data_IF_634576580789
#
_entry.id   IF_634576580789
#
_cell.length_a   1.000
_cell.length_b   1.000
_cell.length_c   1.000
_cell.angle_alpha   90.00
_cell.angle_beta   90.00
_cell.angle_gamma   90.00
#
_symmetry.space_group_name_H-M   'P 1'
#
loop_
_entity.id
_entity.type
_entity.pdbx_description
1 polymer ?
#
# COMPACT_ATOMS: atom_id res chain seq x y z
N UNK A 1 -7.41 -26.18 -55.17
CA UNK A 1 -6.51 -26.58 -55.33
C UNK A 1 -5.80 -27.37 -54.15
N UNK A 2 -5.94 -28.50 -53.55
CA UNK A 2 -4.53 -29.60 -53.99
C UNK A 2 -4.20 -29.31 -52.02
N UNK A 3 -3.99 -30.32 -51.05
CA UNK A 3 -4.55 -32.02 -51.50
C UNK A 3 -4.23 -32.40 -50.11
N UNK A 4 -5.33 -33.18 -49.31
CA UNK A 4 -4.97 -33.88 -49.03
C UNK A 4 -3.44 -34.82 -48.81
N UNK A 5 -3.15 -35.32 -47.14
CA UNK A 5 -2.59 -36.59 -47.31
C UNK A 5 -3.33 -37.24 -45.69
N UNK A 6 -3.65 -38.10 -45.75
CA UNK A 6 -4.28 -39.34 -44.55
C UNK A 6 -2.89 -40.29 -44.27
N UNK A 7 -3.17 -41.08 -42.53
CA UNK A 7 -2.51 -42.35 -42.27
C UNK A 7 -1.36 -41.69 -41.51
N UNK A 8 -0.87 -42.78 -40.56
CA UNK A 8 -0.89 -43.48 -39.94
C UNK A 8 -1.13 -43.96 -38.43
N UNK A 9 -2.41 -44.46 -37.77
CA UNK A 9 -2.62 -44.71 -36.11
C UNK A 9 -0.98 -45.48 -35.71
N UNK A 10 -1.39 -45.29 -34.16
CA UNK A 10 -0.47 -46.49 -33.55
C UNK A 10 1.33 -45.71 -32.65
N UNK A 11 0.88 -44.43 -31.89
CA UNK A 11 1.92 -44.37 -30.38
C UNK A 11 1.35 -43.45 -29.61
N UNK A 12 0.26 -43.87 -29.04
CA UNK A 12 -0.15 -42.79 -28.44
C UNK A 12 -0.22 -43.74 -26.82
N UNK A 13 0.15 -44.70 -26.38
CA UNK A 13 -0.09 -45.43 -25.44
C UNK A 13 1.41 -46.31 -24.58
N UNK A 14 2.02 -45.16 -24.87
CA UNK A 14 3.76 -45.61 -23.85
C UNK A 14 4.26 -44.56 -23.27
N UNK A 15 4.01 -43.49 -23.00
CA UNK A 15 4.50 -42.14 -22.68
C UNK A 15 4.12 -41.84 -21.56
N UNK A 16 3.67 -42.35 -20.46
CA UNK A 16 2.76 -42.15 -19.22
C UNK A 16 3.89 -42.77 -17.84
N UNK A 17 4.57 -43.68 -18.44
CA UNK A 17 5.23 -44.53 -17.25
C UNK A 17 6.80 -44.22 -16.90
N UNK A 18 7.47 -43.55 -17.40
CA UNK A 18 8.95 -42.97 -17.55
C UNK A 18 9.46 -41.66 -16.81
N UNK A 19 8.38 -41.32 -16.25
CA UNK A 19 8.84 -39.81 -15.48
C UNK A 19 8.58 -39.60 -13.60
N UNK A 20 7.94 -40.70 -13.46
CA UNK A 20 7.88 -41.19 -11.97
C UNK A 20 9.08 -41.75 -10.96
N UNK A 21 9.88 -42.50 -11.74
CA UNK A 21 10.86 -43.12 -11.48
C UNK A 21 12.46 -42.37 -11.39
N UNK A 22 12.35 -41.45 -12.39
CA UNK A 22 13.78 -40.51 -12.37
C UNK A 22 13.48 -39.45 -11.32
N UNK A 23 12.02 -38.67 -10.89
CA UNK A 23 12.44 -37.85 -9.76
C UNK A 23 12.23 -38.49 -8.75
N UNK A 24 12.15 -40.10 -7.92
CA UNK A 24 12.33 -40.60 -6.75
C UNK A 24 14.11 -40.73 -6.59
N UNK A 25 14.32 -40.75 -8.28
CA UNK A 25 15.61 -41.23 -7.87
C UNK A 25 16.85 -40.14 -7.30
N UNK A 26 16.45 -38.84 -8.41
CA UNK A 26 16.80 -37.27 -7.71
C UNK A 26 16.82 -37.09 -6.57
N UNK A 27 15.54 -37.28 -6.03
CA UNK A 27 15.49 -37.41 -4.62
C UNK A 27 15.69 -37.86 -3.33
N UNK A 28 16.37 -39.26 -3.56
CA UNK A 28 16.96 -40.19 -2.93
C UNK A 28 18.89 -39.59 -3.35
N UNK A 29 19.12 -38.87 -4.13
CA UNK A 29 20.68 -38.51 -4.39
C UNK A 29 21.20 -36.87 -3.36
N UNK A 30 20.12 -36.51 -3.20
CA UNK A 30 20.17 -34.93 -2.14
C UNK A 30 20.56 -35.45 -0.74
N UNK A 31 19.65 -36.41 -0.43
CA UNK A 31 20.10 -37.05 0.95
C UNK A 31 21.38 -37.65 1.28
N UNK A 32 21.77 -38.06 0.36
CA UNK A 32 22.70 -38.75 0.58
C UNK A 32 24.36 -37.72 0.19
N UNK A 33 24.21 -36.26 0.03
CA UNK A 33 25.03 -35.66 -0.64
C UNK A 33 25.02 -34.75 1.01
N UNK A 34 24.11 -34.11 1.60
CA UNK A 34 24.31 -33.39 2.64
C UNK A 34 24.45 -34.09 4.11
N UNK A 35 24.44 -35.62 3.73
CA UNK A 35 25.15 -36.51 5.46
C UNK A 35 26.38 -36.59 5.18
N UNK A 36 26.95 -36.21 4.72
CA UNK A 36 28.53 -36.02 3.98
C UNK A 36 29.48 -34.39 4.03
N UNK A 37 28.52 -33.43 3.89
CA UNK A 37 29.10 -32.09 4.25
C UNK A 37 28.92 -31.58 5.41
N UNK A 38 29.11 -31.57 6.41
CA UNK A 38 28.94 -31.43 7.87
C UNK A 38 30.01 -31.78 8.96
N UNK A 39 30.75 -32.85 8.36
CA UNK A 39 31.62 -33.74 9.35
C UNK A 39 33.12 -33.46 8.91
N UNK A 40 33.73 -32.17 8.80
CA UNK A 40 34.79 -31.71 8.96
C UNK A 40 35.01 -30.84 10.21
N UNK A 41 34.50 -31.48 11.10
CA UNK A 41 36.05 -30.79 12.70
C UNK A 41 35.15 -30.79 13.56
N UNK A 42 35.98 -32.23 14.40
CA UNK A 42 35.86 -31.80 16.12
C UNK A 42 35.64 -33.46 16.48
N UNK A 43 36.70 -33.76 17.20
CA UNK A 43 36.78 -35.15 17.44
C UNK A 43 36.27 -35.22 18.56
N UNK A 44 35.44 -36.58 19.20
CA UNK A 44 34.90 -37.20 20.16
C UNK A 44 34.08 -38.49 20.53
N UNK A 45 34.74 -39.23 20.50
CA UNK A 45 34.56 -41.05 20.59
C UNK A 45 32.69 -40.92 21.21
N UNK A 46 31.73 -41.68 20.54
CA UNK A 46 31.14 -42.55 21.20
C UNK A 46 30.38 -43.15 19.68
N UNK A 47 30.52 -44.37 19.67
CA UNK A 47 30.21 -45.32 18.94
C UNK A 47 28.00 -45.64 18.83
N UNK A 48 27.77 -44.72 18.20
CA UNK A 48 26.38 -44.99 17.78
C UNK A 48 26.08 -45.73 16.17
N UNK A 49 26.37 -46.81 16.45
CA UNK A 49 26.33 -47.80 14.68
C UNK A 49 24.67 -47.36 14.29
N UNK A 50 24.06 -45.99 13.46
CA UNK A 50 23.60 -45.94 12.67
C UNK A 50 23.76 -46.68 11.50
N UNK A 51 23.26 -47.71 11.38
CA UNK A 51 22.96 -48.70 10.44
C UNK A 51 22.55 -48.20 9.14
N UNK A 52 22.73 -48.00 8.18
CA UNK A 52 22.15 -47.11 7.41
C UNK A 52 21.24 -48.11 6.61
N UNK A 53 19.76 -47.51 6.47
CA UNK A 53 19.09 -49.15 5.91
C UNK A 53 19.44 -48.96 4.28
N UNK A 54 18.60 -49.89 3.83
CA UNK A 54 19.01 -49.97 2.18
C UNK A 54 17.92 -49.07 1.90
N UNK A 55 17.48 -49.22 0.92
CA UNK A 55 16.55 -48.34 -0.14
C UNK A 55 15.29 -49.32 -0.04
N UNK A 56 15.73 -50.84 -0.29
CA UNK A 56 15.26 -52.22 0.15
C UNK A 56 14.35 -52.43 1.45
N UNK A 57 15.21 -52.03 2.55
CA UNK A 57 14.46 -52.17 4.00
C UNK A 57 13.54 -51.10 4.31
N UNK A 58 13.90 -49.69 3.67
CA UNK A 58 13.13 -48.55 3.92
C UNK A 58 11.27 -48.52 3.11
N UNK A 59 11.46 -49.08 1.82
CA UNK A 59 10.58 -49.52 0.46
C UNK A 59 9.49 -50.87 1.16
N UNK A 60 10.23 -51.29 1.95
CA UNK A 60 9.57 -52.69 2.60
C UNK A 60 8.91 -51.74 4.16
N UNK A 61 9.80 -51.04 5.09
CA UNK A 61 8.94 -49.73 5.97
C UNK A 61 7.82 -49.21 5.28
N UNK A 62 7.78 -48.56 4.61
CA UNK A 62 6.65 -48.26 4.18
C UNK A 62 5.77 -48.62 3.03
N UNK A 63 5.87 -50.06 2.64
CA UNK A 63 4.53 -50.61 2.58
C UNK A 63 3.96 -51.34 3.54
N UNK A 64 4.71 -51.86 4.96
CA UNK A 64 4.20 -52.14 6.09
C UNK A 64 2.93 -51.50 7.01
N UNK A 65 3.44 -50.01 6.79
CA UNK A 65 2.12 -49.01 7.66
C UNK A 65 0.89 -49.06 6.99
N UNK A 66 -0.33 -49.55 8.06
CA UNK A 66 -1.62 -49.51 7.53
C UNK A 66 -2.14 -48.08 7.16
N UNK A 67 -2.87 -47.80 6.28
CA UNK A 67 -3.94 -46.32 6.15
C UNK A 67 -4.77 -46.67 7.13
N UNK A 68 -4.13 -45.58 8.18
CA UNK A 68 -4.01 -43.99 8.14
C UNK A 68 -2.80 -43.64 8.60
N UNK A 69 -1.60 -44.70 9.21
CA UNK A 69 -0.29 -44.62 9.95
C UNK A 69 0.79 -44.00 9.17
N UNK A 70 1.17 -43.48 10.11
CA UNK A 70 2.61 -43.05 9.45
C UNK A 70 3.69 -43.85 9.95
N UNK A 71 5.12 -43.85 9.03
CA UNK A 71 6.22 -44.20 9.35
C UNK A 71 7.08 -43.02 10.40
N UNK A 72 7.52 -43.30 11.52
CA UNK A 72 8.27 -43.10 11.98
C UNK A 72 10.07 -43.14 11.67
N UNK A 73 10.57 -42.52 11.19
CA UNK A 73 11.97 -42.63 10.37
C UNK A 73 13.34 -42.72 11.69
N UNK A 74 12.35 -42.41 13.13
CA UNK A 74 13.71 -42.17 14.19
C UNK A 74 13.37 -43.83 14.82
N UNK A 75 12.46 -43.82 15.01
CA UNK A 75 11.72 -45.34 15.91
C UNK A 75 11.58 -46.10 15.15
N UNK A 76 11.41 -46.16 13.79
CA UNK A 76 11.08 -47.13 12.93
C UNK A 76 9.83 -47.78 13.42
N UNK A 77 8.59 -47.19 13.61
CA UNK A 77 7.35 -47.72 13.98
C UNK A 77 5.96 -46.67 13.33
N UNK A 78 5.30 -47.63 13.25
CA UNK A 78 4.26 -47.15 12.49
C UNK A 78 3.51 -45.79 13.47
N UNK A 79 3.05 -44.62 13.80
CA UNK A 79 2.11 -44.06 14.43
C UNK A 79 1.14 -43.12 13.74
N UNK A 80 -0.10 -42.87 14.24
CA UNK A 80 -1.08 -42.44 14.38
C UNK A 80 -1.04 -41.02 13.72
N UNK A 81 0.20 -40.40 14.45
CA UNK A 81 0.39 -39.10 14.51
C UNK A 81 1.87 -38.77 14.78
N UNK A 82 2.38 -38.25 13.42
CA UNK A 82 3.76 -37.97 13.93
C UNK A 82 4.11 -37.05 14.85
N UNK A 83 5.21 -37.77 15.47
CA UNK A 83 5.67 -36.52 17.15
C UNK A 83 5.65 -34.81 16.75
N UNK A 84 5.60 -33.98 17.99
CA UNK A 84 5.54 -32.42 17.74
C UNK A 84 7.09 -31.56 17.02
N UNK A 85 7.99 -32.62 16.72
CA UNK A 85 9.14 -32.41 16.32
C UNK A 85 9.43 -32.72 14.64
N UNK A 86 8.15 -33.36 13.73
CA UNK A 86 8.15 -33.73 13.00
C UNK A 86 7.25 -33.46 11.86
N UNK A 87 7.15 -33.47 10.68
CA UNK A 87 6.18 -33.33 9.63
C UNK A 87 5.53 -34.27 8.95
N UNK A 88 4.67 -34.57 8.14
CA UNK A 88 4.02 -35.70 7.46
C UNK A 88 3.96 -35.53 6.30
N UNK A 89 4.66 -36.48 5.57
CA UNK A 89 4.80 -36.30 4.02
C UNK A 89 4.99 -37.76 3.24
N UNK A 90 4.51 -37.85 2.43
CA UNK A 90 4.10 -39.33 1.99
C UNK A 90 4.06 -40.60 3.16
N UNK A 91 2.93 -40.40 3.57
CA UNK A 91 3.46 -41.45 4.97
C UNK A 91 4.11 -41.45 5.66
N UNK A 92 4.94 -40.27 5.59
CA UNK A 92 6.17 -40.61 5.94
C UNK A 92 6.74 -39.05 7.72
N UNK A 93 7.08 -39.66 9.01
CA UNK A 93 7.68 -38.06 9.59
C UNK A 93 9.13 -38.08 9.44
N UNK A 94 8.84 -36.63 8.76
CA UNK A 94 10.07 -36.37 8.68
C UNK A 94 10.42 -34.78 9.37
N UNK A 95 11.95 -34.63 10.05
CA UNK A 95 12.05 -33.55 10.60
C UNK A 95 12.01 -32.39 10.13
N UNK A 96 12.46 -32.21 8.33
CA UNK A 96 12.58 -30.95 7.31
C UNK A 96 11.84 -31.28 6.35
N UNK A 97 11.01 -30.56 6.06
CA UNK A 97 10.00 -30.67 4.31
C UNK A 97 10.65 -30.67 2.96
N UNK A 98 10.83 -31.29 2.28
CA UNK A 98 11.50 -31.93 0.53
C UNK A 98 11.10 -30.19 0.11
N UNK A 99 12.16 -29.61 -0.82
CA UNK A 99 12.32 -28.70 -1.28
C UNK A 99 11.02 -28.39 -2.01
N UNK A 100 10.17 -29.56 -3.09
CA UNK A 100 9.58 -29.38 -3.68
C UNK A 100 7.99 -28.81 -2.89
N UNK A 101 7.97 -29.27 -1.84
CA UNK A 101 7.20 -29.12 -0.62
C UNK A 101 7.61 -28.11 0.41
N UNK A 102 7.76 -27.03 0.63
CA UNK A 102 8.94 -25.79 1.19
C UNK A 102 7.36 -25.56 2.52
N UNK A 103 6.34 -26.03 2.27
CA UNK A 103 5.16 -24.98 2.89
C UNK A 103 5.02 -26.07 4.14
N UNK A 104 4.11 -25.47 5.21
CA UNK A 104 3.89 -26.62 6.65
C UNK A 104 2.47 -25.96 6.92
N UNK A 105 1.44 -26.72 7.06
CA UNK A 105 0.18 -26.81 7.59
C UNK A 105 0.72 -26.75 8.88
N UNK A 106 0.11 -25.50 9.78
CA UNK A 106 0.65 -25.64 11.10
C UNK A 106 -0.77 -26.69 12.10
N UNK A 107 -1.91 -26.67 11.03
CA UNK A 107 -2.66 -27.37 12.30
C UNK A 107 -2.50 -28.78 11.62
N UNK A 108 -2.33 -28.99 10.59
CA UNK A 108 -2.24 -30.66 10.58
C UNK A 108 -1.06 -31.09 10.72
N UNK A 109 -0.04 -30.53 10.36
CA UNK A 109 1.60 -30.46 10.66
C UNK A 109 2.08 -31.35 9.30
N UNK A 110 1.22 -31.10 8.42
CA UNK A 110 1.77 -31.40 6.81
C UNK A 110 2.29 -30.72 5.88
N UNK A 111 3.41 -31.36 4.96
CA UNK A 111 4.48 -30.93 4.09
C UNK A 111 3.78 -30.43 2.80
N UNK A 112 3.36 -29.40 2.54
CA UNK A 112 2.81 -28.75 1.34
C UNK A 112 3.31 -28.18 0.36
N UNK A 113 3.19 -28.55 -1.21
CA UNK A 113 3.80 -27.45 -1.94
C UNK A 113 3.62 -26.14 -2.07
N UNK A 114 2.29 -25.43 -1.87
CA UNK A 114 2.16 -23.94 -1.87
C UNK A 114 1.00 -23.90 -0.68
N UNK A 115 0.82 -22.83 0.36
CA UNK A 115 -0.42 -23.04 1.09
C UNK A 115 -1.67 -22.75 0.29
N UNK A 116 -2.76 -23.68 1.18
CA UNK A 116 -3.93 -23.48 0.66
C UNK A 116 -4.52 -21.89 0.51
N UNK A 117 -5.47 -21.63 -0.26
CA UNK A 117 -5.83 -20.47 -0.60
C UNK A 117 -6.78 -19.80 0.34
N UNK A 118 -7.37 -20.62 1.23
CA UNK A 118 -8.62 -20.22 2.71
C UNK A 118 -7.17 -20.22 3.92
N UNK A 119 -5.93 -20.52 3.17
CA UNK A 119 -4.95 -20.42 4.98
C UNK A 119 -4.04 -19.20 4.40
N UNK A 120 -3.83 -18.49 5.46
CA UNK A 120 -2.63 -17.27 5.81
C UNK A 120 -1.01 -17.85 5.72
N UNK A 121 -0.06 -17.05 4.94
CA UNK A 121 1.16 -17.54 4.79
C UNK A 121 1.99 -16.75 5.79
N UNK A 122 2.31 -17.22 7.31
CA UNK A 122 3.46 -16.37 7.77
C UNK A 122 4.71 -17.56 7.63
N UNK A 123 5.85 -16.28 7.70
CA UNK A 123 6.97 -16.89 7.26
C UNK A 123 8.05 -16.82 8.72
N UNK A 124 8.63 -17.71 8.95
CA UNK A 124 9.49 -18.25 9.90
C UNK A 124 10.56 -18.55 9.71
N UNK A 125 11.62 -18.08 9.51
CA UNK A 125 13.40 -18.42 8.97
C UNK A 125 13.33 -19.06 7.74
N UNK A 126 12.68 -18.22 7.09
CA UNK A 126 12.63 -18.32 5.76
C UNK A 126 11.90 -19.55 5.02
N UNK A 127 10.52 -20.48 5.88
CA UNK A 127 9.56 -21.39 5.96
C UNK A 127 8.43 -20.87 6.02
N UNK A 128 7.63 -21.57 5.20
CA UNK A 128 5.97 -20.93 4.84
C UNK A 128 5.37 -21.74 5.68
N UNK A 129 4.88 -21.18 6.41
CA UNK A 129 3.76 -21.77 7.72
C UNK A 129 2.47 -21.54 7.56
N UNK A 130 1.97 -22.77 6.94
CA UNK A 130 0.61 -21.86 6.48
C UNK A 130 -0.83 -21.79 7.76
N UNK A 131 -1.42 -20.71 8.16
CA UNK A 131 -2.21 -20.64 9.36
C UNK A 131 -3.88 -20.24 9.03
N UNK A 132 -4.41 -20.27 10.16
CA UNK A 132 -6.09 -20.50 9.96
C UNK A 132 -6.17 -18.39 10.35
N UNK A 133 -4.99 -17.95 10.76
CA UNK A 133 -5.36 -16.59 11.29
C UNK A 133 -3.99 -16.01 11.69
N UNK A 134 -3.16 -14.79 11.50
CA UNK A 134 -1.89 -14.40 11.32
C UNK A 134 -1.71 -14.42 12.99
N UNK A 135 -0.32 -14.73 13.57
CA UNK A 135 -0.15 -14.97 15.02
C UNK A 135 0.42 -13.50 15.08
N UNK A 136 0.10 -13.41 17.02
CA UNK A 136 0.71 -12.08 17.47
C UNK A 136 1.95 -10.98 16.76
N UNK A 137 1.71 -10.32 16.60
CA UNK A 137 2.63 -9.06 16.11
C UNK A 137 3.06 -9.31 14.18
N UNK A 138 2.64 -10.36 13.80
CA UNK A 138 2.11 -9.91 12.45
C UNK A 138 0.76 -9.87 11.87
N UNK A 139 0.07 -8.92 12.53
CA UNK A 139 -1.44 -8.94 12.49
C UNK A 139 -1.64 -8.17 11.30
N UNK A 140 -0.86 -7.56 10.27
CA UNK A 140 -1.09 -7.17 8.76
C UNK A 140 -1.50 -7.80 8.05
N UNK A 141 -2.10 -8.46 6.83
CA UNK A 141 -2.56 -9.17 5.87
C UNK A 141 -2.25 -8.19 4.56
N UNK A 142 -0.86 -8.80 3.63
CA UNK A 142 -0.46 -8.20 2.65
C UNK A 142 -1.13 -9.90 1.53
N UNK A 143 -1.98 -9.74 0.53
CA UNK A 143 -2.32 -10.80 0.04
C UNK A 143 -2.70 -12.07 0.69
N UNK A 144 -1.99 -12.94 0.58
CA UNK A 144 -2.23 -13.98 1.61
C UNK A 144 -1.23 -14.19 2.38
N UNK A 145 -0.15 -13.14 2.73
CA UNK A 145 1.04 -13.36 3.85
C UNK A 145 0.73 -12.48 5.42
N UNK A 146 0.78 -12.19 6.37
CA UNK A 146 1.13 -12.46 7.33
C UNK A 146 2.33 -11.63 7.67
N UNK A 147 2.29 -10.08 7.64
CA UNK A 147 3.28 -8.74 7.95
C UNK A 147 2.87 -8.42 8.68
N UNK A 148 4.41 -7.63 10.07
CA UNK A 148 4.80 -7.17 11.09
C UNK A 148 3.69 -5.45 10.48
N UNK A 149 4.53 -5.40 9.29
CA UNK A 149 3.92 -3.73 8.78
C UNK A 149 3.70 -3.75 7.34
N UNK A 150 2.92 -2.82 7.05
CA UNK A 150 2.63 -3.01 5.77
C UNK A 150 4.01 -2.53 4.43
N UNK A 151 4.31 -3.15 3.16
CA UNK A 151 5.73 -2.75 2.79
C UNK A 151 4.57 -1.01 2.48
N UNK A 152 6.25 -0.73 1.77
CA UNK A 152 6.49 0.50 1.00
C UNK A 152 5.24 0.61 0.15
N UNK A 153 4.71 1.72 -0.55
CA UNK A 153 3.60 2.34 -1.10
C UNK A 153 2.30 1.40 -1.16
N UNK A 154 2.42 1.25 -0.20
CA UNK A 154 0.93 0.21 0.46
C UNK A 154 0.06 0.65 1.55
N UNK A 155 -0.90 1.16 1.71
CA UNK A 155 -2.01 1.90 2.82
C UNK A 155 -2.67 0.53 3.44
N UNK A 156 -2.67 0.78 4.99
CA UNK A 156 -3.04 0.01 5.76
C UNK A 156 -4.33 0.44 5.90
N UNK A 157 -5.58 -1.26 5.53
CA UNK A 157 -7.51 -0.46 6.14
C UNK A 157 -7.16 -0.91 7.27
N UNK A 158 -7.35 -0.35 8.79
CA UNK A 158 -7.11 -0.80 10.16
C UNK A 158 -8.65 -1.42 10.75
N UNK A 159 -9.62 -1.72 9.92
CA UNK A 159 -10.90 -2.16 10.06
C UNK A 159 -10.85 -3.40 9.68
N UNK A 160 -9.65 -3.90 8.71
CA UNK A 160 -9.56 -4.94 8.21
C UNK A 160 -8.03 -6.09 8.69
N UNK A 161 -7.39 -4.59 8.76
CA UNK A 161 -6.05 -5.43 9.15
C UNK A 161 -5.25 -5.72 7.67
N UNK A 162 -5.27 -4.92 6.45
CA UNK A 162 -4.74 -5.46 5.69
C UNK A 162 -3.59 -4.26 4.95
N UNK A 163 -3.23 -4.67 3.86
CA UNK A 163 -2.39 -3.71 3.28
C UNK A 163 -2.67 -3.27 1.80
N UNK A 164 -3.05 -2.43 1.34
CA UNK A 164 -3.62 -2.20 0.25
C UNK A 164 -2.81 -1.27 -0.69
N UNK A 165 -2.63 -1.71 -2.48
CA UNK A 165 -2.06 -1.01 -3.35
C UNK A 165 -3.09 0.51 -3.67
N UNK A 166 -3.90 0.85 -2.85
CA UNK A 166 -4.84 1.81 -3.19
C UNK A 166 -6.14 1.90 -2.14
N UNK A 167 -6.19 2.60 -1.64
CA UNK A 167 -7.39 3.11 -0.65
C UNK A 167 -8.59 2.86 -1.25
N UNK A 168 -9.40 2.35 -0.70
CA UNK A 168 -10.86 1.78 -1.42
C UNK A 168 -11.95 3.17 -1.50
N UNK A 169 -13.22 2.50 -2.21
CA UNK A 169 -13.97 3.80 -2.41
C UNK A 169 -14.63 4.21 -1.44
N UNK A 170 -14.79 3.16 -0.51
CA UNK A 170 -15.52 3.81 1.21
C UNK A 170 -14.19 4.28 1.97
N UNK A 171 -13.62 4.03 1.71
CA UNK A 171 -11.96 4.96 2.76
C UNK A 171 -11.08 5.64 1.70
N UNK A 172 -11.67 6.62 1.16
CA UNK A 172 -11.06 7.17 0.50
C UNK A 172 -9.74 8.06 0.43
N UNK A 173 -10.00 8.32 1.42
CA UNK A 173 -8.48 9.36 1.92
C UNK A 173 -7.53 8.60 2.48
N UNK A 174 -6.12 9.47 2.76
CA UNK A 174 -4.91 8.80 2.87
C UNK A 174 -4.35 9.81 3.67
N UNK A 175 -4.10 8.74 5.10
CA UNK A 175 -3.38 9.86 5.55
C UNK A 175 -2.28 8.94 6.43
N UNK A 176 -1.03 8.97 6.64
CA UNK A 176 0.19 8.23 7.36
C UNK A 176 0.10 7.27 7.02
N UNK A 177 0.11 6.17 6.06
CA UNK A 177 -0.46 5.21 5.34
C UNK A 177 -1.62 4.07 5.90
N UNK A 178 -2.13 5.02 6.16
CA UNK A 178 -3.88 4.51 6.41
C UNK A 178 -5.05 5.09 5.67
N UNK A 179 -5.80 4.11 5.48
CA UNK A 179 -7.23 4.68 4.38
C UNK A 179 -7.83 5.00 5.45
N UNK A 180 -8.68 6.08 5.01
CA UNK A 180 -10.08 6.69 5.85
C UNK A 180 -11.09 7.13 5.24
N UNK A 181 -12.01 7.49 6.24
CA UNK A 181 -13.56 7.40 5.19
C UNK A 181 -13.40 8.84 5.20
N UNK A 182 -12.82 9.83 6.31
CA UNK A 182 -13.00 11.21 6.32
C UNK A 182 -11.48 11.57 6.22
N UNK A 183 -11.08 13.08 6.37
CA UNK A 183 -9.31 13.63 6.80
C UNK A 183 -10.24 14.43 8.64
N UNK A 184 -9.62 13.93 9.46
CA UNK A 184 -9.68 14.20 10.53
C UNK A 184 -9.27 15.55 10.88
N UNK A 185 -10.25 16.56 11.62
CA UNK A 185 -9.89 17.91 12.31
C UNK A 185 -8.61 17.85 13.28
N UNK A 186 -7.43 18.75 12.54
CA UNK A 186 -7.67 20.13 11.67
C UNK A 186 -7.33 19.82 10.60
N UNK A 187 -6.83 18.58 9.72
CA UNK A 187 -6.30 18.19 8.59
C UNK A 187 -7.29 18.73 7.41
N UNK A 188 -6.53 19.45 6.22
CA UNK A 188 -7.43 19.80 4.51
C UNK A 188 -7.03 18.65 3.73
N UNK A 189 -7.89 18.75 2.92
CA UNK A 189 -8.57 17.49 2.06
C UNK A 189 -7.27 18.24 0.83
N UNK A 190 -6.38 17.32 0.48
CA UNK A 190 -5.72 17.67 -0.87
C UNK A 190 -5.66 16.20 -2.00
N UNK A 191 -6.86 16.52 -3.05
CA UNK A 191 -7.57 15.06 -3.27
C UNK A 191 -7.43 13.97 -2.53
N UNK A 192 -7.24 12.72 -2.55
CA UNK A 192 -7.18 11.86 -1.60
C UNK A 192 -6.00 12.13 -0.63
N UNK A 193 -5.58 12.76 -0.27
CA UNK A 193 -4.37 13.28 0.91
C UNK A 193 -4.75 13.76 2.07
N UNK A 194 -4.93 13.67 3.03
CA UNK A 194 -5.14 14.40 4.22
C UNK A 194 -3.68 15.03 4.84
N UNK A 195 -3.35 16.48 5.14
CA UNK A 195 -2.42 17.59 5.22
C UNK A 195 -2.47 18.42 5.94
N UNK A 196 -1.37 18.56 6.90
CA UNK A 196 -1.53 20.20 7.61
C UNK A 196 -1.54 21.21 6.88
N UNK A 197 -1.38 21.36 5.60
CA UNK A 197 -1.46 22.59 4.82
C UNK A 197 -1.74 22.05 3.84
N UNK A 198 -1.99 23.25 2.55
CA UNK A 198 -1.96 22.51 0.97
C UNK A 198 -0.29 22.77 0.11
N UNK A 199 -0.37 22.19 -0.57
CA UNK A 199 1.22 22.45 -1.03
C UNK A 199 1.10 23.71 -2.02
N UNK A 200 2.54 24.28 -2.00
CA UNK A 200 3.36 25.49 -2.46
C UNK A 200 2.51 26.10 -3.64
N UNK A 201 1.90 25.26 -4.48
CA UNK A 201 1.28 25.90 -5.65
C UNK A 201 -0.40 25.60 -5.51
N UNK A 202 -1.26 25.50 -4.21
CA UNK A 202 -2.50 25.37 -3.92
C UNK A 202 -2.86 26.34 -2.71
N UNK A 203 -4.42 26.27 -3.28
CA UNK A 203 -4.72 27.45 -1.97
C UNK A 203 -6.08 26.68 -1.06
N UNK A 204 -5.86 27.27 -0.12
CA UNK A 204 -7.00 26.59 1.09
C UNK A 204 -8.36 27.14 0.61
N UNK A 205 -9.11 26.65 0.43
CA UNK A 205 -10.60 26.93 0.35
C UNK A 205 -11.23 25.91 1.63
N UNK A 206 -11.51 26.54 2.29
CA UNK A 206 -12.17 26.03 3.66
C UNK A 206 -11.24 24.49 4.02
N UNK A 207 -11.42 23.46 4.03
CA UNK A 207 -10.85 22.45 4.37
C UNK A 207 -10.23 21.48 2.65
N UNK A 208 -10.47 22.22 1.74
CA UNK A 208 -9.92 21.84 0.63
C UNK A 208 -8.83 22.49 -0.18
N UNK A 209 -7.81 22.14 -0.66
CA UNK A 209 -6.83 22.77 -1.22
C UNK A 209 -6.76 22.23 -2.60
N UNK A 210 -6.66 23.68 -3.31
CA UNK A 210 -7.26 23.80 -5.04
C UNK A 210 -6.43 24.78 -5.73
N UNK A 211 -6.07 24.47 -6.74
CA UNK A 211 -4.85 25.05 -7.44
C UNK A 211 -5.46 26.51 -8.00
N UNK A 212 -6.35 27.04 -7.63
CA UNK A 212 -7.59 28.15 -8.28
C UNK A 212 -8.67 28.16 -6.91
N UNK A 213 -8.16 29.46 -6.62
CA UNK A 213 -9.51 30.27 -5.45
C UNK A 213 -11.02 29.73 -6.77
N UNK A 214 -12.32 29.78 -5.96
CA UNK A 214 -13.29 29.81 -6.57
C UNK A 214 -13.36 31.35 -6.98
N UNK A 215 -14.45 31.52 -8.14
CA UNK A 215 -14.44 33.45 -8.82
C UNK A 215 -15.23 34.15 -8.19
N UNK A 216 -15.73 33.33 -7.17
CA UNK A 216 -16.81 34.34 -6.31
C UNK A 216 -15.46 34.29 -4.95
N UNK A 217 -14.30 34.10 -4.77
CA UNK A 217 -13.89 34.33 -3.60
C UNK A 217 -12.71 34.94 -3.83
N UNK A 218 -12.50 35.89 -2.60
CA UNK A 218 -10.87 36.77 -2.48
C UNK A 218 -9.39 35.65 -2.08
N UNK A 219 -8.09 36.44 -2.85
CA UNK A 219 -7.18 35.64 -2.63
C UNK A 219 -6.57 36.31 -0.74
N UNK A 220 -6.51 35.72 0.38
CA UNK A 220 -5.32 36.28 1.52
C UNK A 220 -4.56 35.31 1.32
N UNK A 221 -3.76 35.69 0.63
CA UNK A 221 -2.37 35.05 1.22
C UNK A 221 -2.79 33.51 0.23
N UNK A 222 -2.72 32.39 0.78
CA UNK A 222 -2.91 31.01 0.24
C UNK A 222 -3.85 30.83 0.53
N UNK A 223 -5.16 31.60 1.31
CA UNK A 223 -6.59 30.98 1.90
C UNK A 223 -7.30 31.93 0.48
N UNK A 224 -8.67 31.27 -0.16
CA UNK A 224 -9.85 31.66 -0.67
C UNK A 224 -10.48 31.98 0.43
N UNK A 225 -11.29 32.93 0.68
CA UNK A 225 -12.13 33.81 0.93
C UNK A 225 -13.35 34.64 1.17
N UNK A 226 -14.58 34.52 1.44
CA UNK A 226 -15.85 35.04 0.61
C UNK A 226 -15.19 37.25 0.68
N UNK A 227 -14.56 37.00 1.58
CA UNK A 227 -14.51 38.53 1.63
C UNK A 227 -12.88 39.20 2.58
N UNK A 228 -12.51 40.24 2.06
CA UNK A 228 -10.79 40.58 3.07
C UNK A 228 -12.15 41.45 4.21
N UNK A 229 -11.75 40.98 5.12
CA UNK A 229 -11.95 41.23 6.44
C UNK A 229 -10.82 42.17 7.15
N UNK A 230 -11.66 43.80 7.28
CA UNK A 230 -10.36 45.01 7.51
C UNK A 230 -9.39 44.91 6.38
N UNK A 231 -9.31 44.24 5.59
CA UNK A 231 -8.45 44.86 4.33
C UNK A 231 -9.30 45.18 3.22
N UNK A 232 -8.66 45.51 2.56
CA UNK A 232 -8.87 46.13 1.01
C UNK A 232 -8.72 45.25 0.27
N UNK A 233 -9.77 44.94 -1.27
CA UNK A 233 -9.91 44.03 -2.17
C UNK A 233 -9.11 45.15 -3.01
N UNK A 234 -8.33 44.26 -4.47
CA UNK A 234 -7.85 44.63 -5.23
C UNK A 234 -7.76 43.75 -6.14
N UNK A 235 -8.05 43.52 -7.11
CA UNK A 235 -8.18 43.44 -8.50
C UNK A 235 -6.88 43.22 -9.00
N UNK A 236 -5.95 42.14 -9.03
CA UNK A 236 -4.70 41.81 -9.36
C UNK A 236 -4.76 41.05 -11.10
N UNK A 237 -3.83 41.37 -11.68
CA UNK A 237 -3.33 40.36 -13.04
C UNK A 237 -3.54 39.00 -13.29
N UNK A 238 -2.40 38.29 -12.55
CA UNK A 238 -3.40 37.25 -12.86
C UNK A 238 -2.64 36.07 -11.58
N UNK A 239 -2.94 35.51 -10.84
CA UNK A 239 -3.13 34.31 -9.94
C UNK A 239 -2.99 32.98 -10.52
N UNK A 240 -2.02 32.24 -10.74
CA UNK A 240 -2.53 30.94 -11.38
C UNK A 240 -3.31 30.88 -12.69
N UNK A 241 -2.97 31.97 -13.63
CA UNK A 241 -3.59 32.21 -15.20
C UNK A 241 -4.81 33.02 -15.00
N UNK A 242 -5.40 33.21 -14.28
CA UNK A 242 -6.60 34.24 -14.08
C UNK A 242 -6.66 35.51 -13.45
N UNK A 243 -7.75 36.10 -13.43
CA UNK A 243 -7.86 37.49 -12.81
C UNK A 243 -7.92 37.69 -11.18
N UNK A 244 -7.58 37.75 -10.42
CA UNK A 244 -7.38 37.91 -9.30
C UNK A 244 -7.47 38.69 -8.23
N UNK A 245 -8.97 38.42 -7.27
CA UNK A 245 -8.81 40.13 -6.27
C UNK A 245 -8.25 39.36 -5.38
N UNK A 246 -7.40 40.14 -4.52
CA UNK A 246 -6.42 39.90 -3.64
C UNK A 246 -6.74 40.74 -2.72
N UNK A 247 -6.45 40.48 -1.41
CA UNK A 247 -6.67 40.89 0.18
C UNK A 247 -5.49 42.10 0.55
N UNK A 248 -5.61 43.21 0.13
CA UNK A 248 -4.18 44.25 0.90
C UNK A 248 -4.49 44.95 1.67
N UNK A 249 -3.56 45.11 2.78
CA UNK A 249 -4.10 45.80 3.70
C UNK A 249 -3.70 47.53 3.12
N UNK A 250 -3.20 48.26 2.15
CA UNK A 250 -3.10 49.55 1.62
C UNK A 250 -3.63 48.99 0.42
N UNK A 251 -3.85 49.98 -0.58
CA UNK A 251 -4.00 50.05 -2.09
C UNK A 251 -2.34 50.12 -2.70
N UNK A 252 -2.23 49.59 -3.56
CA UNK A 252 -0.72 49.30 -4.71
C UNK A 252 -0.68 50.74 -5.09
N UNK A 253 0.49 51.28 -5.43
CA UNK A 253 0.75 52.40 -6.49
C UNK A 253 0.10 52.27 -8.02
N UNK A 254 -0.20 51.19 -8.35
CA UNK A 254 -0.92 51.37 -9.30
C UNK A 254 -2.33 51.19 -9.64
N UNK A 255 -2.65 50.95 -8.30
CA UNK A 255 -4.65 51.41 -8.07
C UNK A 255 -4.34 52.04 -6.51
N UNK A 256 -4.22 53.40 -6.54
CA UNK A 256 -3.79 54.10 -5.38
C UNK A 256 -5.23 54.52 -4.71
N UNK A 257 -6.37 54.55 -5.42
CA UNK A 257 -7.77 54.93 -4.80
C UNK A 257 -8.51 54.13 -4.41
N UNK A 258 -9.19 54.72 -3.24
CA UNK A 258 -10.48 53.60 -2.65
C UNK A 258 -11.86 53.92 -2.87
N UNK A 259 -12.05 53.14 -3.48
CA UNK A 259 -14.08 52.83 -3.81
C UNK A 259 -14.79 51.93 -3.35
N UNK A 260 -15.09 52.58 -1.80
CA UNK A 260 -15.60 51.73 -0.97
C UNK A 260 -14.70 50.71 -0.18
N UNK A 261 -14.59 49.19 -0.87
CA UNK A 261 -13.74 48.81 -0.43
C UNK A 261 -12.73 48.11 -1.34
N UNK A 262 -12.47 48.68 -2.28
CA UNK A 262 -11.88 48.43 -3.38
C UNK A 262 -10.96 49.40 -4.34
N UNK A 263 -9.92 48.83 -4.42
CA UNK A 263 -8.40 49.53 -4.71
C UNK A 263 -8.79 49.64 -6.52
N UNK A 264 -9.16 50.92 -6.55
CA UNK A 264 -8.80 51.22 -7.97
C UNK A 264 -7.89 52.49 -8.59
N UNK A 265 -7.38 52.26 -9.67
CA UNK A 265 -6.71 53.01 -10.32
C UNK A 265 -7.16 54.49 -11.18
N UNK A 266 -8.27 54.71 -11.14
CA UNK A 266 -9.32 55.85 -11.41
C UNK A 266 -10.65 55.78 -10.64
N UNK A 267 -11.15 57.04 -10.76
CA UNK A 267 -12.63 57.03 -9.91
C UNK A 267 -13.74 56.73 -10.91
N UNK A 268 -14.47 55.54 -10.36
CA UNK A 268 -15.64 55.37 -11.51
C UNK A 268 -16.42 56.99 -12.25
N UNK A 269 -17.23 56.45 -13.09
CA UNK A 269 -17.93 57.88 -13.61
C UNK A 269 -19.23 58.29 -12.36
N UNK A 270 -19.48 59.45 -12.31
CA UNK A 270 -20.15 60.07 -11.45
C UNK A 270 -19.49 59.91 -9.97
N UNK A 271 -18.04 59.72 -9.54
CA UNK A 271 -17.39 59.85 -8.64
C UNK A 271 -16.70 60.65 -8.63
N UNK A 272 -15.81 61.50 -7.57
CA UNK A 272 -15.32 62.76 -7.68
C UNK A 272 -13.80 62.34 -6.39
N UNK A 273 -12.76 62.55 -6.81
CA UNK A 273 -11.46 61.89 -6.23
C UNK A 273 -11.29 63.00 -4.75
N UNK A 274 -10.91 62.38 -3.51
CA UNK A 274 -10.93 63.29 -2.14
C UNK A 274 -10.30 62.43 -1.48
N UNK A 275 -8.85 62.88 -1.27
CA UNK A 275 -7.64 62.13 -0.09
C UNK A 275 -7.41 60.31 -0.23
N UNK A 276 -7.54 60.37 -1.58
CA UNK A 276 -7.10 58.95 -2.18
C UNK A 276 -8.58 57.87 -1.99
N UNK A 277 -9.68 58.61 -1.85
CA UNK A 277 -10.93 57.78 -2.03
C UNK A 277 -11.84 58.73 -3.07
N UNK A 278 -12.56 57.74 -3.60
CA UNK A 278 -13.89 57.89 -4.46
C UNK A 278 -15.08 58.39 -3.67
N UNK A 279 -15.75 59.64 -4.02
CA UNK A 279 -16.75 59.54 -3.32
C UNK A 279 -18.05 60.04 -4.23
N UNK A 280 -19.27 59.88 -3.56
CA UNK A 280 -20.31 59.96 -5.12
C UNK A 280 -20.71 61.82 -4.82
N UNK A 281 -19.60 62.84 -3.79
CA UNK A 281 -19.90 63.95 -3.73
C UNK A 281 -19.00 64.70 -2.94
N UNK A 282 -18.65 66.13 -3.00
CA UNK A 282 -17.62 66.75 -2.10
C UNK A 282 -18.02 66.60 -0.74
N UNK A 283 -17.02 66.31 0.32
CA UNK A 283 -17.29 66.73 1.65
C UNK A 283 -17.43 67.92 2.08
N UNK A 284 -18.11 68.59 3.22
CA UNK A 284 -18.23 70.24 3.49
C UNK A 284 -17.13 71.04 4.13
N UNK A 285 -15.87 70.32 3.99
CA UNK A 285 -14.66 70.87 4.18
C UNK A 285 -13.89 71.12 2.76
N UNK A 286 -14.54 70.65 1.95
CA UNK A 286 -13.81 70.67 0.23
C UNK A 286 -15.14 70.68 -0.49
N UNK A 287 -15.89 71.86 -0.77
CA UNK A 287 -17.36 71.16 -1.26
C UNK A 287 -17.44 71.57 -3.07
N UNK A 288 -16.39 72.42 -3.11
CA UNK A 288 -16.41 72.47 -4.82
C UNK A 288 -15.68 71.40 -5.67
N UNK A 289 -16.19 71.15 -6.58
CA UNK A 289 -16.07 70.31 -7.83
C UNK A 289 -14.91 70.83 -8.45
N UNK A 290 -14.15 70.32 -9.05
CA UNK A 290 -13.02 70.77 -10.23
C UNK A 290 -11.94 69.98 -10.65
N UNK A 291 -12.24 69.43 -12.23
CA UNK A 291 -11.39 68.62 -12.53
C UNK A 291 -11.56 67.40 -12.23
N UNK A 292 -12.84 66.69 -11.60
CA UNK A 292 -12.68 65.56 -11.07
C UNK A 292 -12.52 65.42 -9.32
N UNK A 293 -11.81 66.45 -8.71
CA UNK A 293 -11.44 66.24 -7.70
C UNK A 293 -12.08 67.25 -6.54
N UNK A 294 -12.23 67.33 -5.43
CA UNK A 294 -13.11 68.34 -4.53
C UNK A 294 -11.69 68.96 -3.90
N UNK A 295 -12.35 70.50 -3.91
CA UNK A 295 -11.20 71.23 -3.35
C UNK A 295 -11.45 72.51 -2.05
N UNK A 296 -10.78 72.74 -1.29
CA UNK A 296 -11.27 73.53 -0.48
C UNK A 296 -11.13 75.37 -1.00
N UNK A 297 -11.85 75.73 -0.85
CA UNK A 297 -12.38 77.32 -1.22
C UNK A 297 -10.85 78.03 -1.46
#
# INVERSE_FOLDING_TARGET
MMRLAFLCFSCLLVFTMATSEKALEQQITSISHETNRSYERKSLTKETTYKSLTVAQLNKMLSGCPSPMYLNMVSHKCVVSCPDSTYSYNNLCVETCPPQYPAIDSSSRKCLSTCPQDKFVYLVDDIYVCVDSCPPGYNYIHGQQCVQTCPPYTWTDTSTMTCLSGCPTHLPYRMNRVCMKECPYPLLYDGNYCRNACLPNQFQAGRNCTSQCPSDTVYNGRICQGSCHEKFTEVVGTVGGQHARVCVQNCSSSKPLLFGTECVSSCPTGTVQYNGACLYGCPPIAPKHSNGHCVSE
#
